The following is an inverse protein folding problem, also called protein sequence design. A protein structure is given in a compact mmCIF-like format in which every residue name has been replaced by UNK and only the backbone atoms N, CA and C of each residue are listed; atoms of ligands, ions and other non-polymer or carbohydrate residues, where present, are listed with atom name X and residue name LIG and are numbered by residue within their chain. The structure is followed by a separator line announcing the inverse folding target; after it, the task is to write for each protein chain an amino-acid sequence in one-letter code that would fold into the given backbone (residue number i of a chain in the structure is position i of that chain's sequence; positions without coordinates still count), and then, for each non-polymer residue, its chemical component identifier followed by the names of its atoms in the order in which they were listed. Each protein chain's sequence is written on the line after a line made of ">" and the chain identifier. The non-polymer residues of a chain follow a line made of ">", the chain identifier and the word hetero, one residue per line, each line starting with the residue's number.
data_IF_650266133773
#
_entry.id   IF_650266133773
#
_cell.length_a   1.000
_cell.length_b   1.000
_cell.length_c   1.000
_cell.angle_alpha   90.00
_cell.angle_beta   90.00
_cell.angle_gamma   90.00
#
_symmetry.space_group_name_H-M   'P 1'
#
loop_
_entity.id
_entity.type
_entity.pdbx_description
1 polymer ?
#
# COMPACT_ATOMS: atom_id res chain seq x y z
N UNK A 1 13.32 -40.47 2.92
CA UNK A 1 12.34 -39.48 2.68
C UNK A 1 13.22 -38.81 1.56
N UNK A 2 12.64 -38.98 0.39
CA UNK A 2 13.61 -37.63 -0.54
C UNK A 2 12.45 -36.25 -0.49
N UNK A 3 13.68 -35.55 -0.18
CA UNK A 3 13.86 -33.99 -0.10
C UNK A 3 13.28 -33.31 -1.60
N UNK A 4 12.02 -32.82 -1.82
CA UNK A 4 11.91 -32.54 -3.29
C UNK A 4 12.46 -30.89 -2.85
N UNK A 5 13.30 -30.27 -3.36
CA UNK A 5 13.63 -28.63 -3.54
C UNK A 5 12.16 -28.50 -4.32
N UNK A 6 11.65 -27.65 -4.12
CA UNK A 6 10.51 -26.57 -5.08
C UNK A 6 11.80 -25.59 -5.54
N UNK A 7 11.57 -25.73 -7.70
CA UNK A 7 12.02 -25.03 -8.22
C UNK A 7 10.84 -24.52 -9.36
N UNK A 8 11.23 -22.85 -8.99
CA UNK A 8 10.35 -22.43 -10.14
C UNK A 8 10.06 -22.96 -11.59
N UNK A 9 9.36 -23.63 -12.25
CA UNK A 9 9.42 -23.56 -13.66
C UNK A 9 10.19 -22.38 -14.29
N UNK A 10 11.60 -22.84 -15.01
CA UNK A 10 12.18 -22.16 -15.82
C UNK A 10 11.24 -21.85 -16.92
N UNK A 11 10.32 -20.28 -16.92
CA UNK A 11 10.14 -19.78 -17.92
C UNK A 11 11.06 -19.85 -19.49
N UNK A 12 10.76 -20.50 -20.24
CA UNK A 12 11.84 -20.94 -21.08
C UNK A 12 12.76 -19.82 -21.49
N UNK A 13 13.76 -20.52 -21.67
CA UNK A 13 15.48 -19.31 -22.10
C UNK A 13 14.87 -18.66 -23.56
N UNK A 14 14.83 -17.14 -23.07
CA UNK A 14 15.27 -16.55 -24.06
C UNK A 14 14.03 -15.39 -24.37
N UNK A 15 13.20 -14.84 -23.21
CA UNK A 15 12.24 -14.21 -23.08
C UNK A 15 12.27 -13.90 -21.71
N UNK A 16 12.97 -12.51 -21.45
CA UNK A 16 12.52 -11.61 -20.43
C UNK A 16 11.28 -11.11 -20.01
N UNK A 17 10.82 -10.94 -18.89
CA UNK A 17 8.94 -10.44 -18.76
C UNK A 17 9.07 -8.82 -19.31
N UNK A 18 10.60 -8.09 -19.80
CA UNK A 18 10.03 -7.04 -21.08
C UNK A 18 9.89 -7.34 -22.10
N UNK A 19 10.68 -8.47 -21.98
CA UNK A 19 10.12 -9.16 -23.92
C UNK A 19 8.46 -9.55 -23.68
N UNK A 20 8.43 -10.18 -22.88
CA UNK A 20 6.86 -10.72 -22.68
C UNK A 20 5.58 -9.79 -22.81
N UNK A 21 6.38 -8.52 -22.33
CA UNK A 21 5.23 -7.45 -22.14
C UNK A 21 5.30 -6.96 -23.54
N UNK A 22 6.48 -6.86 -23.82
CA UNK A 22 6.67 -5.75 -25.67
C UNK A 22 5.72 -6.95 -26.53
N UNK A 23 5.81 -8.51 -26.45
CA UNK A 23 5.29 -9.38 -27.64
C UNK A 23 4.19 -9.21 -27.37
N UNK A 24 3.22 -9.09 -26.54
CA UNK A 24 1.87 -8.74 -25.97
C UNK A 24 1.07 -7.58 -26.69
N UNK A 25 2.10 -6.69 -26.31
CA UNK A 25 2.06 -5.32 -27.32
C UNK A 25 1.56 -5.05 -28.93
N UNK A 26 2.42 -5.91 -29.55
CA UNK A 26 3.24 -6.08 -30.90
C UNK A 26 2.17 -7.14 -31.37
N UNK A 27 1.21 -8.16 -30.31
CA UNK A 27 0.37 -9.22 -31.13
C UNK A 27 -0.89 -8.81 -31.37
N UNK A 28 -1.53 -7.72 -30.62
CA UNK A 28 -2.45 -7.21 -31.00
C UNK A 28 -3.04 -6.32 -32.49
N UNK A 29 -1.64 -6.66 -33.04
CA UNK A 29 -2.01 -5.28 -34.36
C UNK A 29 -1.49 -6.85 -35.76
N UNK A 30 -1.15 -8.08 -35.35
CA UNK A 30 -1.54 -8.59 -37.05
C UNK A 30 -1.86 -10.30 -36.37
N UNK A 31 -2.54 -10.25 -35.33
CA UNK A 31 -3.04 -11.92 -35.05
C UNK A 31 -3.97 -12.68 -35.60
N UNK A 32 -4.92 -11.25 -36.05
CA UNK A 32 -6.35 -12.00 -36.70
C UNK A 32 -6.56 -12.79 -37.38
N UNK A 33 -5.87 -13.37 -38.49
CA UNK A 33 -5.84 -14.22 -39.60
C UNK A 33 -5.97 -15.69 -39.49
N UNK A 34 -5.26 -16.36 -38.66
CA UNK A 34 -4.93 -17.89 -38.73
C UNK A 34 -5.70 -18.40 -37.60
N UNK A 35 -6.76 -17.97 -36.86
CA UNK A 35 -7.40 -19.19 -36.10
C UNK A 35 -8.89 -19.06 -36.19
N UNK A 36 -9.36 -18.76 -37.41
CA UNK A 36 -10.81 -18.94 -37.28
C UNK A 36 -11.84 -18.24 -36.23
N UNK A 37 -11.45 -17.58 -35.72
CA UNK A 37 -12.38 -17.64 -34.37
C UNK A 37 -13.59 -16.00 -35.08
N UNK A 38 -14.66 -16.70 -34.91
CA UNK A 38 -16.05 -15.85 -35.39
C UNK A 38 -15.92 -14.62 -34.59
N UNK A 39 -15.40 -13.05 -35.55
CA UNK A 39 -15.85 -11.87 -34.88
C UNK A 39 -17.27 -11.98 -34.41
N UNK A 40 -17.43 -12.15 -33.07
CA UNK A 40 -18.38 -11.44 -32.19
C UNK A 40 -18.13 -10.23 -32.24
N UNK A 41 -19.61 -9.55 -32.61
CA UNK A 41 -19.02 -8.23 -32.38
C UNK A 41 -18.11 -7.30 -31.62
N UNK A 42 -17.46 -6.93 -32.27
CA UNK A 42 -16.78 -5.74 -31.47
C UNK A 42 -17.58 -4.67 -30.88
N UNK A 43 -17.88 -5.41 -29.35
CA UNK A 43 -18.79 -4.46 -28.45
C UNK A 43 -17.78 -3.41 -28.33
N UNK A 44 -17.61 -1.68 -29.06
CA UNK A 44 -17.53 -0.80 -29.00
C UNK A 44 -17.20 -0.29 -27.45
N UNK A 45 -15.55 -0.85 -27.32
CA UNK A 45 -15.20 -0.34 -25.76
C UNK A 45 -15.59 0.86 -25.54
N UNK A 46 -16.31 1.00 -24.12
CA UNK A 46 -16.51 2.58 -23.86
C UNK A 46 -16.11 3.19 -24.04
N UNK A 47 -15.70 4.71 -23.97
CA UNK A 47 -14.42 5.56 -24.24
C UNK A 47 -14.31 5.46 -22.62
N UNK A 48 -12.31 5.31 -22.32
CA UNK A 48 -12.09 5.73 -21.13
C UNK A 48 -13.14 6.93 -20.12
N UNK A 49 -13.43 6.57 -19.13
CA UNK A 49 -13.73 7.61 -18.00
C UNK A 49 -13.26 8.77 -18.00
N UNK A 50 -13.39 10.22 -18.39
CA UNK A 50 -13.32 11.17 -17.96
C UNK A 50 -12.13 11.33 -16.38
N UNK A 51 -11.14 11.35 -16.83
CA UNK A 51 -10.06 11.69 -15.22
C UNK A 51 -9.41 13.32 -15.25
N UNK A 52 -8.78 13.04 -13.93
CA UNK A 52 -8.12 14.34 -13.75
C UNK A 52 -6.76 13.94 -13.50
N UNK A 53 -6.33 12.27 -14.20
CA UNK A 53 -4.64 12.53 -14.26
C UNK A 53 -3.84 13.09 -15.19
N UNK A 54 -4.65 13.83 -15.82
CA UNK A 54 -3.72 14.77 -17.15
C UNK A 54 -3.10 15.91 -15.72
N UNK A 55 -3.69 16.02 -14.81
CA UNK A 55 -3.43 17.30 -13.81
C UNK A 55 -2.42 17.01 -13.27
N UNK A 56 -2.19 15.54 -12.54
CA UNK A 56 -1.79 14.85 -12.11
C UNK A 56 -0.15 15.03 -12.39
N UNK A 57 -0.01 14.71 -14.23
CA UNK A 57 1.00 14.69 -14.94
C UNK A 57 1.58 15.52 -15.53
N UNK A 58 0.44 16.83 -15.00
CA UNK A 58 1.47 18.26 -14.94
C UNK A 58 2.76 19.05 -13.76
N UNK A 59 1.90 17.81 -12.66
CA UNK A 59 3.13 18.44 -11.54
C UNK A 59 4.68 17.82 -11.72
N UNK A 60 5.47 18.86 -11.96
CA UNK A 60 6.97 19.19 -11.47
C UNK A 60 7.55 17.60 -11.36
N UNK A 61 8.27 16.89 -11.30
CA UNK A 61 9.16 15.91 -10.81
C UNK A 61 10.54 16.47 -10.15
N UNK A 62 10.32 15.92 -9.01
CA UNK A 62 11.58 16.53 -7.59
C UNK A 62 12.22 14.95 -7.99
N UNK A 63 13.44 15.43 -7.03
CA UNK A 63 14.67 14.26 -6.47
C UNK A 63 13.64 13.19 -6.16
N UNK A 64 12.64 13.28 -5.37
CA UNK A 64 11.76 12.36 -4.97
C UNK A 64 10.74 11.72 -5.65
N UNK A 65 10.17 12.46 -6.34
CA UNK A 65 9.28 11.85 -7.47
C UNK A 65 9.32 10.39 -8.08
N UNK A 66 8.58 9.36 -8.23
CA UNK A 66 8.55 8.01 -9.03
C UNK A 66 9.51 8.46 -10.15
N UNK A 67 10.23 7.27 -10.48
CA UNK A 67 10.29 5.96 -9.60
C UNK A 67 11.76 5.88 -8.60
N UNK A 68 11.74 7.00 -8.03
CA UNK A 68 12.76 7.25 -6.92
C UNK A 68 14.37 7.20 -7.41
N UNK A 69 15.16 7.24 -6.39
CA UNK A 69 16.37 7.24 -6.48
C UNK A 69 17.23 5.51 -7.00
N UNK A 70 16.13 4.78 -6.63
CA UNK A 70 16.34 3.62 -6.83
C UNK A 70 16.01 2.54 -7.62
N UNK A 71 15.48 3.10 -8.98
CA UNK A 71 14.36 2.50 -9.92
C UNK A 71 14.63 0.76 -9.98
N UNK A 72 13.56 0.26 -9.58
CA UNK A 72 13.05 -1.33 -9.81
C UNK A 72 14.32 -2.18 -8.83
N UNK A 73 14.89 -1.47 -8.00
CA UNK A 73 16.01 -2.51 -7.21
C UNK A 73 15.42 -2.89 -5.50
N UNK A 74 15.21 -3.87 -5.43
CA UNK A 74 14.32 -4.99 -4.35
C UNK A 74 15.93 -5.59 -3.32
N UNK A 75 15.29 -4.80 -2.32
CA UNK A 75 16.87 -6.07 -1.10
C UNK A 75 16.00 -7.08 -0.73
N UNK A 76 16.40 -8.06 -0.78
CA UNK A 76 16.47 -9.35 0.13
C UNK A 76 17.19 -9.78 1.45
N UNK A 77 16.82 -9.38 2.24
CA UNK A 77 17.59 -9.55 4.32
C UNK A 77 16.20 -11.05 4.07
N UNK A 78 17.67 -12.56 4.99
CA UNK A 78 17.01 -13.22 5.74
C UNK A 78 17.84 -13.41 6.94
N UNK A 79 17.69 -13.37 8.02
CA UNK A 79 17.98 -14.41 9.30
C UNK A 79 16.97 -15.63 9.70
N UNK A 80 17.08 -16.59 10.52
CA UNK A 80 16.79 -17.48 10.62
C UNK A 80 16.30 -17.34 12.28
N UNK A 81 16.88 -16.73 12.59
CA UNK A 81 17.28 -16.06 14.15
C UNK A 81 16.47 -15.32 14.14
N UNK A 82 15.42 -14.45 13.13
CA UNK A 82 14.52 -13.71 13.68
C UNK A 82 13.04 -13.77 14.51
N UNK A 83 12.94 -15.20 14.18
CA UNK A 83 11.41 -16.10 14.38
C UNK A 83 12.30 -17.39 15.45
N UNK A 84 12.23 -17.12 16.60
CA UNK A 84 12.23 -18.82 17.56
C UNK A 84 11.05 -19.02 18.73
N UNK A 85 10.92 -20.12 18.38
CA UNK A 85 9.73 -20.77 19.04
C UNK A 85 8.21 -19.52 19.24
N UNK A 86 7.86 -19.27 17.79
CA UNK A 86 6.89 -18.10 17.44
C UNK A 86 6.89 -16.74 18.11
N UNK A 87 8.22 -16.38 18.06
CA UNK A 87 8.21 -15.09 18.59
C UNK A 87 9.38 -14.49 17.86
N UNK A 88 9.13 -13.47 17.41
CA UNK A 88 9.93 -12.61 16.81
C UNK A 88 11.38 -12.02 17.87
N UNK A 89 12.37 -11.85 17.58
CA UNK A 89 13.48 -11.45 18.45
C UNK A 89 13.90 -9.82 17.64
N UNK A 90 13.79 -9.05 18.52
CA UNK A 90 13.52 -7.29 18.15
C UNK A 90 15.04 -6.97 17.53
N UNK A 91 15.99 -7.74 18.34
CA UNK A 91 17.35 -6.95 17.83
C UNK A 91 18.06 -7.30 16.80
N UNK A 92 17.91 -8.98 16.22
CA UNK A 92 17.89 -9.51 14.85
C UNK A 92 17.07 -8.84 13.90
N UNK A 93 15.67 -8.36 13.94
CA UNK A 93 14.85 -7.59 13.19
C UNK A 93 15.42 -6.56 12.66
N UNK A 94 15.62 -6.06 13.96
CA UNK A 94 16.61 -4.54 13.54
C UNK A 94 18.25 -4.43 12.80
N UNK A 95 18.75 -5.71 13.11
CA UNK A 95 19.67 -5.65 12.21
C UNK A 95 19.38 -6.12 10.64
N UNK A 96 18.28 -7.17 10.74
CA UNK A 96 17.96 -6.87 9.00
C UNK A 96 17.22 -6.09 8.47
N UNK A 97 16.50 -4.93 9.07
CA UNK A 97 16.42 -3.91 8.55
C UNK A 97 17.46 -2.82 8.23
N UNK A 98 18.32 -2.46 9.51
CA UNK A 98 19.09 -1.58 8.91
C UNK A 98 20.20 -2.51 7.73
N UNK A 99 20.41 -3.83 7.29
CA UNK A 99 21.28 -4.29 6.63
C UNK A 99 20.45 -4.02 5.09
N UNK A 100 19.13 -4.24 5.46
CA UNK A 100 18.18 -3.94 4.13
C UNK A 100 18.19 -2.38 3.71
N UNK A 101 18.53 -1.10 4.62
CA UNK A 101 18.65 0.19 4.17
C UNK A 101 20.19 0.26 3.65
N UNK A 102 21.27 -0.76 4.33
CA UNK A 102 22.17 -0.21 3.80
C UNK A 102 22.77 -1.04 2.43
N UNK A 103 22.42 -2.27 2.06
CA UNK A 103 22.12 -2.79 0.81
C UNK A 103 21.83 -2.13 -0.28
N UNK A 104 20.70 -1.48 -0.23
CA UNK A 104 19.51 -0.36 -0.99
C UNK A 104 20.30 0.46 -0.90
N UNK A 105 20.88 1.12 -0.21
CA UNK A 105 21.68 2.43 -0.32
C UNK A 105 23.09 2.90 -0.99
N UNK A 106 24.09 1.48 -0.17
CA UNK A 106 25.41 1.53 -0.37
C UNK A 106 25.82 1.75 0.61
N UNK A 107 25.30 3.11 1.63
CA UNK A 107 25.98 3.92 2.86
C UNK A 107 25.50 3.00 4.46
N UNK A 108 26.12 3.98 4.68
CA UNK A 108 25.82 3.93 6.59
C UNK A 108 24.41 3.97 6.70
N UNK A 109 23.87 3.90 7.79
CA UNK A 109 22.73 4.28 8.47
C UNK A 109 22.49 6.16 8.23
N UNK A 110 23.56 6.56 8.93
CA UNK A 110 22.83 7.97 8.74
C UNK A 110 23.20 8.75 7.88
N UNK A 111 24.08 8.16 6.98
CA UNK A 111 24.08 8.95 5.46
C UNK A 111 23.13 8.35 4.61
N UNK A 112 22.04 7.41 4.58
CA UNK A 112 20.96 6.80 4.12
C UNK A 112 20.00 7.65 4.20
N UNK A 113 19.72 8.06 5.62
CA UNK A 113 18.58 8.65 6.02
C UNK A 113 18.57 10.31 5.93
N UNK A 114 19.79 10.85 5.07
CA UNK A 114 19.68 12.10 4.64
C UNK A 114 19.43 12.22 2.85
N UNK A 115 19.25 10.58 2.46
CA UNK A 115 18.79 10.56 0.78
C UNK A 115 17.21 10.62 0.60
N UNK A 116 16.55 10.38 1.66
CA UNK A 116 15.40 10.30 2.28
C UNK A 116 14.51 11.09 2.66
N UNK A 117 14.96 11.72 3.99
CA UNK A 117 14.39 12.41 5.09
C UNK A 117 15.14 13.64 5.36
N UNK A 118 14.58 14.68 5.84
CA UNK A 118 14.51 15.53 6.85
C UNK A 118 14.57 15.64 8.42
N UNK A 119 14.77 16.42 9.37
CA UNK A 119 14.74 15.72 10.56
C UNK A 119 13.26 16.76 11.10
N UNK A 120 12.65 17.66 10.23
CA UNK A 120 11.86 17.83 10.83
C UNK A 120 10.34 17.71 10.01
N UNK A 121 10.65 16.61 8.72
CA UNK A 121 9.48 15.54 7.80
C UNK A 121 8.57 15.21 9.40
N UNK A 122 7.34 15.05 8.50
CA UNK A 122 6.09 14.22 8.84
C UNK A 122 6.35 13.38 8.10
N UNK A 123 6.64 11.87 8.67
CA UNK A 123 6.70 10.78 8.18
C UNK A 123 5.52 9.56 8.73
N UNK A 124 4.95 9.14 7.84
CA UNK A 124 3.53 8.26 7.41
C UNK A 124 4.57 6.54 7.13
N UNK A 125 3.77 5.76 8.57
CA UNK A 125 4.28 4.14 8.77
C UNK A 125 2.70 3.77 7.94
N UNK A 126 2.91 3.30 7.04
CA UNK A 126 1.57 2.95 6.17
C UNK A 126 1.88 0.79 6.65
N UNK A 127 1.35 0.36 6.95
CA UNK A 127 1.08 -0.92 7.82
C UNK A 127 -0.29 -1.81 7.18
N UNK A 128 0.11 -2.69 7.33
CA UNK A 128 -0.97 -3.89 6.79
C UNK A 128 -1.42 -4.76 8.49
N UNK A 129 -2.53 -4.19 8.65
CA UNK A 129 -3.47 -4.91 10.06
C UNK A 129 -3.68 -5.87 9.83
N UNK A 130 -4.29 -6.84 8.41
CA UNK A 130 -5.15 -7.47 8.52
C UNK A 130 -4.25 -8.92 8.64
N UNK A 131 -5.40 -10.11 8.92
CA UNK A 131 -4.76 -11.14 9.57
C UNK A 131 -3.51 -11.61 10.71
N UNK A 132 -4.23 -10.64 11.17
CA UNK A 132 -3.05 -11.08 12.81
C UNK A 132 -3.13 -12.46 13.25
N UNK A 133 -1.80 -13.56 14.12
CA UNK A 133 -0.92 -13.40 13.86
C UNK A 133 -0.20 -13.80 12.41
N UNK A 134 -0.54 -13.92 11.43
CA UNK A 134 -0.18 -14.45 10.36
C UNK A 134 0.27 -13.10 9.21
N UNK A 135 -0.54 -12.85 8.60
CA UNK A 135 -0.15 -11.74 6.81
C UNK A 135 -0.09 -10.61 7.71
N UNK A 136 -0.04 -9.80 8.58
CA UNK A 136 0.32 -8.52 9.05
C UNK A 136 1.62 -8.09 8.80
N UNK A 137 2.00 -6.99 8.54
CA UNK A 137 2.84 -6.10 9.40
C UNK A 137 3.60 -6.17 10.44
N UNK A 138 4.46 -7.04 10.65
CA UNK A 138 5.29 -7.08 11.99
C UNK A 138 5.25 -5.84 13.03
N UNK A 139 5.08 -5.71 14.26
CA UNK A 139 5.27 -4.19 14.72
C UNK A 139 6.75 -4.40 15.04
N UNK A 140 7.61 -4.96 15.17
CA UNK A 140 9.22 -5.63 15.53
C UNK A 140 9.46 -4.43 14.13
N UNK A 141 9.18 -4.92 12.99
CA UNK A 141 9.45 -4.00 11.85
C UNK A 141 9.40 -2.40 11.59
N UNK A 142 8.37 -2.41 12.52
CA UNK A 142 7.78 -0.98 12.48
C UNK A 142 8.88 -0.44 13.43
N UNK A 143 8.59 -0.64 14.65
CA UNK A 143 9.98 -0.57 15.71
C UNK A 143 11.01 -0.37 15.14
N UNK A 144 11.48 -1.25 14.38
CA UNK A 144 13.08 -0.67 14.04
C UNK A 144 13.02 0.17 13.07
N UNK A 145 12.06 0.53 12.28
CA UNK A 145 12.20 1.86 11.29
C UNK A 145 11.83 2.74 12.29
N UNK A 146 11.10 3.10 12.93
CA UNK A 146 10.99 4.29 14.11
C UNK A 146 12.46 4.40 14.57
N UNK A 147 13.17 2.97 15.19
CA UNK A 147 14.36 3.30 15.80
C UNK A 147 15.42 4.16 15.13
N UNK A 148 15.79 4.17 13.47
CA UNK A 148 16.05 4.60 12.61
C UNK A 148 15.72 5.97 12.35
N UNK A 149 13.90 6.46 12.25
CA UNK A 149 14.07 7.38 12.41
C UNK A 149 14.64 8.71 13.08
N UNK A 150 14.26 7.74 14.83
CA UNK A 150 14.44 8.62 15.73
C UNK A 150 16.14 8.87 15.74
N UNK A 151 16.95 8.49 15.58
CA UNK A 151 18.27 7.96 15.84
C UNK A 151 18.83 8.91 14.95
N UNK A 152 18.29 9.59 13.94
CA UNK A 152 18.40 10.62 12.65
C UNK A 152 17.94 11.83 13.18
N UNK A 153 16.89 11.80 14.52
CA UNK A 153 16.56 13.17 14.96
C UNK A 153 15.11 14.12 14.70
N UNK A 154 14.36 12.54 13.71
CA UNK A 154 13.05 12.93 13.67
C UNK A 154 12.57 12.95 14.90
N UNK A 155 11.54 13.92 14.87
CA UNK A 155 10.98 14.10 16.77
C UNK A 155 9.71 12.86 16.58
N UNK A 156 9.27 12.10 17.94
CA UNK A 156 8.63 10.99 18.05
C UNK A 156 6.76 11.45 17.26
N UNK A 157 6.78 12.66 17.54
CA UNK A 157 5.13 13.23 17.81
C UNK A 157 5.07 13.08 15.73
N UNK A 158 6.20 13.15 14.91
CA UNK A 158 6.15 13.54 13.80
C UNK A 158 5.77 12.34 12.84
N UNK A 159 6.20 11.03 13.47
CA UNK A 159 5.46 10.01 13.11
C UNK A 159 4.48 9.48 13.58
N UNK A 160 3.76 8.97 11.92
CA UNK A 160 2.16 8.83 11.82
C UNK A 160 2.16 6.78 11.82
N UNK A 161 1.97 6.26 12.03
CA UNK A 161 1.85 4.46 12.36
C UNK A 161 0.26 4.97 11.40
N UNK A 162 -0.04 4.20 10.21
CA UNK A 162 -1.40 4.28 9.91
C UNK A 162 -1.97 3.36 9.14
N UNK A 163 -3.70 3.02 8.71
CA UNK A 163 -3.90 2.16 7.97
C UNK A 163 -5.14 2.77 7.56
N UNK A 164 -6.22 1.92 6.70
CA UNK A 164 -7.17 2.04 6.69
C UNK A 164 -8.41 2.24 7.71
N UNK A 165 -8.52 0.96 8.65
CA UNK A 165 -9.06 0.95 9.90
C UNK A 165 -8.20 0.70 11.32
N UNK A 166 -9.06 1.65 11.74
CA UNK A 166 -8.54 1.82 13.51
C UNK A 166 -8.74 0.87 14.47
N UNK A 167 -9.75 -0.16 14.00
CA UNK A 167 -9.77 -1.16 15.22
C UNK A 167 -9.08 -2.75 14.62
N UNK A 168 -8.68 -2.19 13.24
CA UNK A 168 -7.55 -3.48 12.83
C UNK A 168 -6.33 -2.58 13.47
N UNK A 169 -5.84 -1.56 13.27
CA UNK A 169 -4.32 -0.97 14.00
C UNK A 169 -4.35 -1.59 15.58
N UNK A 170 -5.20 -1.96 16.35
CA UNK A 170 -5.33 -2.18 17.93
C UNK A 170 -5.29 -3.47 17.91
N UNK A 171 -5.79 -4.25 16.74
CA UNK A 171 -5.74 -6.02 17.04
C UNK A 171 -4.83 -6.34 16.38
N UNK A 172 -3.77 -5.24 15.48
CA UNK A 172 -2.33 -6.11 14.87
C UNK A 172 -1.74 -5.58 16.08
N UNK A 173 -1.69 -5.22 17.00
CA UNK A 173 -0.87 -4.57 18.08
C UNK A 173 -0.07 -2.79 17.72
N UNK A 174 -0.39 -2.55 17.15
CA UNK A 174 -0.07 -1.15 17.02
C UNK A 174 -1.31 -0.31 17.52
N UNK A 175 -0.66 -0.02 19.30
CA UNK A 175 -1.07 0.85 20.50
C UNK A 175 -0.04 1.54 20.82
N UNK A 176 -0.58 2.66 21.88
CA UNK A 176 -0.24 3.63 21.90
C UNK A 176 0.70 3.04 23.28
N UNK A 177 0.50 2.01 24.42
CA UNK A 177 1.27 1.28 24.90
C UNK A 177 2.75 0.81 24.46
N UNK A 178 2.49 0.42 22.97
CA UNK A 178 3.36 -0.19 22.38
C UNK A 178 4.47 0.69 21.65
N UNK A 179 4.33 1.67 21.36
CA UNK A 179 4.38 2.79 20.52
C UNK A 179 4.15 4.60 21.23
N UNK A 180 4.70 4.29 22.67
CA UNK A 180 4.77 5.60 22.98
C UNK A 180 4.93 6.64 22.47
N UNK A 181 4.67 8.11 22.33
CA UNK A 181 4.82 9.24 21.78
C UNK A 181 5.01 9.05 20.20
N UNK A 182 4.22 7.77 19.50
CA UNK A 182 4.29 8.12 18.06
C UNK A 182 2.84 7.90 17.80
N UNK A 183 2.41 8.70 16.83
CA UNK A 183 1.40 8.93 16.49
C UNK A 183 0.47 7.74 15.86
N UNK A 184 -0.93 6.83 16.21
CA UNK A 184 -1.53 6.03 15.39
C UNK A 184 -2.71 6.68 14.54
N UNK A 185 -3.12 6.16 13.32
CA UNK A 185 -4.30 6.98 13.04
C UNK A 185 -5.15 6.07 12.09
N UNK A 186 -5.91 5.74 12.48
CA UNK A 186 -6.92 5.05 11.10
C UNK A 186 -7.54 6.31 10.17
N UNK A 187 -7.29 5.98 8.78
CA UNK A 187 -8.33 7.15 8.32
C UNK A 187 -10.14 7.18 8.15
N UNK A 188 -10.13 5.96 8.18
CA UNK A 188 -11.64 5.89 8.68
C UNK A 188 -11.68 4.35 9.52
N UNK A 189 -13.30 4.84 10.33
CA UNK A 189 -14.14 3.62 11.16
C UNK A 189 -15.50 3.52 10.34
N UNK A 190 -15.80 1.62 10.67
CA UNK A 190 -16.92 0.85 10.35
C UNK A 190 -17.75 0.56 11.54
N UNK A 191 -18.65 0.50 11.19
CA UNK A 191 -19.44 -0.47 12.54
C UNK A 191 -20.03 -1.86 11.60
N UNK A 192 -19.48 -2.57 12.98
CA UNK A 192 -19.31 -4.36 12.34
C UNK A 192 -20.98 -5.10 12.98
N UNK A 193 -21.45 -3.59 13.84
CA UNK A 193 -23.05 -4.44 14.36
C UNK A 193 -23.65 -5.06 13.37
N UNK A 194 -24.79 -5.46 13.26
CA UNK A 194 -25.77 -5.82 12.08
C UNK A 194 -26.66 -4.88 12.09
N UNK A 195 -26.98 -4.02 12.63
CA UNK A 195 -27.55 -3.02 12.59
C UNK A 195 -27.09 -1.27 12.74
N UNK A 196 -25.10 -1.40 12.11
CA UNK A 196 -24.88 -0.82 12.33
C UNK A 196 -24.94 0.55 11.70
N UNK A 197 -25.21 1.52 12.31
CA UNK A 197 -25.44 3.41 12.53
C UNK A 197 -24.13 4.02 12.63
N UNK A 198 -23.18 3.77 13.47
CA UNK A 198 -22.53 4.51 14.29
C UNK A 198 -21.24 5.14 13.25
N UNK A 199 -21.20 4.55 12.15
CA UNK A 199 -20.34 5.45 10.86
C UNK A 199 -20.70 6.82 10.72
N UNK A 200 -22.28 6.58 10.99
CA UNK A 200 -23.21 8.10 10.22
C UNK A 200 -23.09 9.04 11.39
N UNK A 201 -23.00 10.48 11.44
CA UNK A 201 -23.03 11.95 12.30
C UNK A 201 -24.65 11.67 11.94
N UNK A 202 -25.12 12.90 12.67
CA UNK A 202 -26.67 12.99 13.06
C UNK A 202 -27.17 13.50 11.73
N UNK A 203 -26.05 14.43 10.70
CA UNK A 203 -26.32 14.95 9.08
C UNK A 203 -26.40 13.73 8.13
N UNK A 204 -26.47 12.42 8.66
CA UNK A 204 -26.25 10.95 7.56
C UNK A 204 -24.85 11.30 7.19
N UNK A 205 -23.79 11.98 7.59
CA UNK A 205 -22.68 11.79 6.74
C UNK A 205 -21.74 10.72 7.29
N UNK A 206 -20.68 10.56 7.03
CA UNK A 206 -19.58 9.47 7.55
C UNK A 206 -18.84 10.10 8.32
N UNK A 207 -18.50 9.62 9.41
CA UNK A 207 -17.95 10.14 10.58
C UNK A 207 -16.32 10.54 10.67
N UNK A 208 -15.94 9.63 8.92
CA UNK A 208 -13.99 9.88 8.91
C UNK A 208 -14.19 11.10 7.57
N UNK A 209 -14.92 11.43 7.04
CA UNK A 209 -14.91 12.12 5.93
C UNK A 209 -13.97 13.42 5.94
N UNK A 210 -13.96 13.71 7.18
CA UNK A 210 -12.91 14.93 8.14
C UNK A 210 -11.35 14.59 7.82
N UNK A 211 -11.25 13.29 7.99
CA UNK A 211 -10.30 12.92 7.82
C UNK A 211 -9.57 12.98 6.22
N UNK A 212 -9.51 13.49 5.07
CA UNK A 212 -9.22 13.32 4.20
C UNK A 212 -9.33 14.86 3.62
N UNK A 213 -8.45 15.63 2.66
CA UNK A 213 -8.26 16.51 1.99
C UNK A 213 -8.80 16.53 0.61
N UNK A 214 -10.12 17.23 0.92
CA UNK A 214 -11.16 17.85 -0.29
C UNK A 214 -10.30 18.16 -1.57
N UNK A 215 -9.51 19.02 -1.18
CA UNK A 215 -8.05 19.45 -1.89
C UNK A 215 -7.43 18.43 -3.37
N UNK A 216 -7.34 17.22 -2.46
CA UNK A 216 -6.41 16.51 -3.10
C UNK A 216 -7.10 15.15 -3.48
N UNK A 217 -7.28 14.83 -4.84
CA UNK A 217 -8.68 13.90 -5.15
C UNK A 217 -7.98 13.44 -6.41
N UNK A 218 -8.55 11.94 -6.40
CA UNK A 218 -8.61 11.33 -7.64
C UNK A 218 -10.13 11.52 -8.46
N UNK A 219 -10.35 12.13 -9.75
CA UNK A 219 -11.47 11.95 -9.99
C UNK A 219 -12.07 10.93 -11.38
N UNK A 220 -13.28 10.50 -11.66
CA UNK A 220 -14.02 9.50 -12.49
C UNK A 220 -15.07 9.82 -12.94
N UNK A 221 -15.27 10.19 -13.98
CA UNK A 221 -16.25 10.87 -14.03
C UNK A 221 -17.55 9.37 -14.61
N UNK A 222 -18.86 9.76 -13.93
CA UNK A 222 -19.22 8.13 -14.17
C UNK A 222 -19.12 6.78 -12.75
N UNK A 223 -18.16 7.06 -12.28
CA UNK A 223 -17.80 5.95 -11.34
C UNK A 223 -18.23 6.04 -10.26
N UNK A 224 -19.05 5.26 -9.91
CA UNK A 224 -19.82 5.55 -8.41
C UNK A 224 -20.13 4.96 -7.65
N UNK A 225 -20.08 4.88 -6.73
CA UNK A 225 -19.74 3.93 -5.11
C UNK A 225 -21.65 3.27 -5.22
N UNK A 226 -22.44 2.97 -6.56
CA UNK A 226 -23.37 2.53 -6.98
C UNK A 226 -23.73 1.13 -7.17
N UNK A 227 -24.13 0.18 -6.61
CA UNK A 227 -24.53 -1.33 -7.29
C UNK A 227 -23.44 -1.82 -7.51
N UNK A 228 -22.35 -1.70 -6.60
CA UNK A 228 -20.74 -2.13 -6.35
C UNK A 228 -21.11 -3.46 -6.31
N UNK A 229 -20.71 -4.46 -7.41
CA UNK A 229 -20.87 -5.97 -7.90
C UNK A 229 -19.99 -6.24 -6.22
N UNK A 230 -20.35 -7.20 -5.96
CA UNK A 230 -19.58 -7.61 -4.66
C UNK A 230 -19.94 -7.05 -3.33
N UNK A 231 -20.71 -5.89 -3.29
CA UNK A 231 -21.17 -5.68 -1.61
C UNK A 231 -22.69 -6.68 -1.89
N UNK A 232 -23.27 -6.08 -0.76
CA UNK A 232 -24.52 -6.85 -0.32
C UNK A 232 -25.61 -5.66 -1.09
N UNK A 233 -25.38 -4.40 -0.38
CA UNK A 233 -26.12 -2.79 -1.04
C UNK A 233 -24.97 -1.98 -1.06
N UNK A 234 -25.64 -0.73 -1.27
CA UNK A 234 -24.93 0.74 -1.28
C UNK A 234 -24.84 1.01 0.09
N UNK A 235 -25.46 0.60 1.25
CA UNK A 235 -25.14 0.75 2.64
C UNK A 235 -24.47 0.19 3.10
N UNK A 236 -23.86 -1.14 3.13
CA UNK A 236 -22.74 -1.79 3.30
C UNK A 236 -21.79 -1.51 2.83
N UNK A 237 -21.71 -1.03 1.33
CA UNK A 237 -20.66 -0.35 0.52
C UNK A 237 -20.44 1.54 1.44
N UNK A 238 -21.22 1.80 1.71
CA UNK A 238 -20.91 3.19 2.29
C UNK A 238 -20.19 3.15 3.81
N UNK A 239 -20.74 2.03 4.52
CA UNK A 239 -20.34 1.51 6.17
C UNK A 239 -18.62 1.19 5.68
N UNK A 240 -18.32 1.03 4.84
CA UNK A 240 -16.75 0.46 4.29
C UNK A 240 -16.40 1.50 3.50
N UNK A 241 -17.20 2.91 2.94
CA UNK A 241 -16.52 3.65 1.52
C UNK A 241 -16.91 4.76 2.34
N UNK A 242 -15.96 5.55 2.98
CA UNK A 242 -16.48 7.06 3.10
C UNK A 242 -16.46 8.06 2.02
N UNK A 243 -16.79 7.77 0.71
CA UNK A 243 -17.39 8.08 -0.42
C UNK A 243 -17.55 7.44 -1.45
N UNK A 244 -18.80 7.82 -2.22
CA UNK A 244 -19.39 6.79 -3.46
C UNK A 244 -19.72 7.60 -4.74
N UNK A 245 -19.36 9.06 -4.25
CA UNK A 245 -19.09 9.56 -5.80
C UNK A 245 -18.17 9.79 -6.43
N UNK A 246 -17.88 10.68 -7.73
CA UNK A 246 -17.05 10.17 -8.68
C UNK A 246 -15.84 10.64 -8.30
N UNK A 247 -15.36 11.75 -6.94
CA UNK A 247 -14.28 11.79 -6.39
C UNK A 247 -13.95 10.58 -5.37
N UNK A 248 -12.95 10.60 -5.61
CA UNK A 248 -12.16 9.80 -4.16
C UNK A 248 -10.70 10.93 -3.78
N UNK A 249 -10.48 10.88 -2.21
CA UNK A 249 -10.03 12.28 -1.48
C UNK A 249 -8.75 11.34 -1.23
N UNK A 250 -7.22 12.04 -0.72
CA UNK A 250 -6.36 11.37 0.24
C UNK A 250 -6.80 12.13 1.49
N UNK A 251 -6.11 10.90 2.36
CA UNK A 251 -6.19 11.33 4.14
C UNK A 251 -4.69 10.88 5.02
#
# INVERSE_FOLDING_TARGET
>A
MKKYRYRSVDCRPGLDRRDFVRSATGVCAVGSLVLGVPVFGQEKQPPPPETNIGDFMKVPKTKHSLPGPFPGKVVEVKDTACLVNEKFDQATVTKMVERGIRTLTGVDLKKSFRMFFEKNDVVGLKVNPVGPPLINTRPEVVEAVIRWLVDNGIQKKNIVIWDRFDYMLKEAGFTAERFPGIQIEGLQTMDESENGTKWRDASGKHVSEANFDQGVYYFAKGILGKGVQGYKDDEYYLNQHVFAGEYSYYG
#
